data_IF_740268965448
#
_entry.id   IF_740268965448
#
_cell.length_a   1.000
_cell.length_b   1.000
_cell.length_c   1.000
_cell.angle_alpha   90.00
_cell.angle_beta   90.00
_cell.angle_gamma   90.00
#
_symmetry.space_group_name_H-M   'P 1'
#
loop_
_entity.id
_entity.type
_entity.pdbx_description
1 polymer ?
#
# COMPACT_ATOMS: atom_id res chain seq x y z
N UNK A 1 -3.34 -15.19 5.39
CA UNK A 1 -4.16 -13.54 5.31
C UNK A 1 -2.64 -12.40 5.51
N UNK A 2 -2.77 -11.47 4.82
CA UNK A 2 -1.69 -10.47 4.66
C UNK A 2 -2.16 -9.18 5.23
N UNK A 3 -0.91 -8.68 6.17
CA UNK A 3 -1.13 -7.82 6.75
C UNK A 3 -0.59 -6.67 5.97
N UNK A 4 -1.45 -4.87 5.94
CA UNK A 4 -0.97 -3.89 5.39
C UNK A 4 0.17 -3.57 6.07
N UNK A 5 0.68 -3.73 7.37
CA UNK A 5 2.02 -3.57 7.86
C UNK A 5 2.90 -4.23 7.32
N UNK A 6 2.69 -5.61 7.12
CA UNK A 6 3.87 -6.54 6.12
C UNK A 6 4.16 -6.14 5.09
N UNK A 7 2.85 -5.38 4.51
CA UNK A 7 3.09 -4.87 2.37
C UNK A 7 3.94 -3.14 3.43
N UNK A 8 3.81 -2.59 3.69
CA UNK A 8 4.72 -1.36 4.19
C UNK A 8 6.27 -1.40 4.20
N UNK A 9 6.08 -2.52 5.40
CA UNK A 9 7.40 -3.06 5.84
C UNK A 9 8.29 -3.80 4.21
N UNK A 10 8.12 -4.36 3.94
CA UNK A 10 8.54 -4.83 2.21
C UNK A 10 8.68 -3.99 1.75
N UNK A 11 7.76 -2.71 1.56
CA UNK A 11 8.19 -1.77 0.20
C UNK A 11 9.23 -0.71 1.03
N UNK A 12 9.36 -0.70 2.53
CA UNK A 12 10.30 -0.06 2.95
C UNK A 12 11.66 -0.67 2.82
N UNK A 13 11.76 -2.09 2.85
CA UNK A 13 12.80 -2.66 2.64
C UNK A 13 13.48 -2.46 0.82
N UNK A 14 12.56 -2.28 0.37
CA UNK A 14 12.46 -2.13 -1.42
C UNK A 14 13.32 -1.16 -1.64
N UNK A 15 12.26 0.58 -0.88
CA UNK A 15 13.47 1.46 -1.11
C UNK A 15 14.52 1.69 -0.09
N UNK A 16 14.53 1.14 1.01
CA UNK A 16 16.24 1.10 1.68
C UNK A 16 17.11 0.59 0.71
N UNK A 17 16.66 -0.56 0.17
CA UNK A 17 17.67 -1.54 -0.79
C UNK A 17 18.03 -0.92 -2.35
N UNK A 18 17.19 -0.30 -2.64
CA UNK A 18 17.49 0.56 -3.51
C UNK A 18 18.05 1.82 -3.29
N UNK A 19 18.44 2.79 -2.72
CA UNK A 19 19.60 3.54 -2.32
C UNK A 19 20.78 2.71 -2.65
N UNK A 20 20.97 1.78 -2.12
CA UNK A 20 22.41 1.02 -2.47
C UNK A 20 22.59 0.81 -3.93
N UNK A 21 21.68 1.00 -4.85
CA UNK A 21 21.89 0.43 -6.53
C UNK A 21 22.25 1.92 -7.29
N UNK A 22 22.39 1.45 -8.28
CA UNK A 22 22.84 2.79 -9.26
C UNK A 22 22.06 2.56 -10.41
N UNK A 23 22.18 3.52 -11.04
CA UNK A 23 21.50 4.09 -12.63
C UNK A 23 19.95 3.39 -12.54
N UNK A 24 19.22 3.13 -13.43
CA UNK A 24 17.64 2.44 -14.24
C UNK A 24 17.51 1.25 -12.57
N UNK A 25 18.32 0.88 -12.18
CA UNK A 25 17.36 -0.30 -11.09
C UNK A 25 17.86 0.49 -9.93
N UNK A 26 18.45 1.39 -9.21
CA UNK A 26 17.76 2.39 -7.78
C UNK A 26 16.56 3.20 -8.48
N UNK A 27 16.20 3.98 -9.64
CA UNK A 27 14.85 4.40 -9.87
C UNK A 27 13.92 3.18 -10.10
N UNK A 28 14.23 2.02 -10.42
CA UNK A 28 12.95 1.12 -10.64
C UNK A 28 12.64 0.15 -9.63
N UNK A 29 13.74 -0.11 -8.56
CA UNK A 29 13.61 -0.82 -7.11
C UNK A 29 12.90 0.35 -6.06
N UNK A 30 13.24 1.72 -6.05
CA UNK A 30 12.83 2.63 -4.91
C UNK A 30 11.15 2.88 -5.96
N UNK A 31 11.36 3.28 -7.20
CA UNK A 31 9.29 2.77 -7.60
C UNK A 31 8.90 2.44 -7.27
N UNK A 32 8.82 0.90 -7.26
CA UNK A 32 8.53 -0.62 -6.54
C UNK A 32 7.83 -0.16 -5.34
N UNK A 33 8.77 0.25 -4.35
CA UNK A 33 8.48 0.19 -2.76
C UNK A 33 7.31 1.49 -2.96
N UNK A 34 7.60 2.53 -3.45
CA UNK A 34 6.36 3.24 -3.28
C UNK A 34 5.39 3.22 -4.24
N UNK A 35 5.64 2.76 -5.23
CA UNK A 35 4.40 2.41 -5.53
C UNK A 35 3.25 1.05 -4.81
N UNK A 36 4.06 0.32 -4.15
CA UNK A 36 3.23 -0.45 -2.41
C UNK A 36 3.07 0.64 -1.73
N UNK A 37 3.75 1.20 -1.13
CA UNK A 37 3.59 2.60 -0.18
C UNK A 37 1.84 2.89 -1.12
N UNK A 38 1.59 3.81 -1.88
CA UNK A 38 0.88 4.27 -2.48
C UNK A 38 -0.34 3.96 -2.33
N UNK A 39 -0.42 2.09 -2.95
CA UNK A 39 -1.40 1.07 -2.97
C UNK A 39 -1.79 0.64 -1.55
N UNK A 40 -1.26 1.01 -0.42
CA UNK A 40 -1.60 0.37 1.08
C UNK A 40 -2.40 1.57 1.26
N UNK A 41 -1.78 2.98 1.82
CA UNK A 41 -2.31 4.33 2.41
C UNK A 41 -3.43 4.91 1.10
N UNK A 42 -3.18 4.71 -0.29
CA UNK A 42 -4.01 5.45 -0.83
C UNK A 42 -4.73 4.36 -1.64
N UNK A 43 -5.47 3.57 -1.04
CA UNK A 43 -6.19 2.12 -1.50
C UNK A 43 -7.20 2.53 -2.70
N UNK A 44 -6.74 3.05 -3.79
CA UNK A 44 -7.33 3.15 -5.10
C UNK A 44 -7.16 2.06 -5.93
N UNK A 45 -8.10 2.11 -7.02
CA UNK A 45 -7.98 0.77 -7.63
C UNK A 45 -6.83 1.04 -8.92
N UNK A 46 -5.73 0.19 -9.04
CA UNK A 46 -4.70 -0.38 -9.78
C UNK A 46 -4.37 0.74 -11.36
N UNK A 47 -5.87 1.14 -11.86
CA UNK A 47 -5.61 1.98 -12.80
C UNK A 47 -5.65 3.38 -12.48
N UNK A 48 -6.50 3.98 -11.37
CA UNK A 48 -6.00 5.24 -10.93
C UNK A 48 -4.74 5.42 -10.39
N UNK A 49 -4.36 4.36 -9.45
CA UNK A 49 -2.72 4.35 -9.07
C UNK A 49 -1.55 4.58 -9.84
N UNK A 50 -1.62 4.03 -11.21
CA UNK A 50 -0.76 4.21 -12.24
C UNK A 50 -0.93 5.45 -13.10
N UNK A 51 -2.13 5.43 -13.36
CA UNK A 51 -2.83 7.50 -13.66
C UNK A 51 -1.99 8.31 -13.06
N UNK A 52 -1.57 8.35 -11.42
CA UNK A 52 -1.19 9.34 -10.92
C UNK A 52 -0.33 10.54 -11.75
N UNK A 53 -0.77 11.79 -11.77
CA UNK A 53 0.37 13.08 -12.23
C UNK A 53 0.76 13.47 -10.59
N UNK A 54 1.75 14.34 -11.51
CA UNK A 54 2.20 15.13 -10.54
C UNK A 54 1.63 16.19 -10.30
N UNK A 55 0.41 16.67 -11.40
CA UNK A 55 -0.24 17.71 -11.00
C UNK A 55 -1.31 17.53 -10.18
N UNK A 56 -1.50 16.28 -9.45
CA UNK A 56 -2.45 15.58 -8.79
C UNK A 56 -2.10 15.98 -7.52
N UNK A 57 -1.21 16.13 -7.01
CA UNK A 57 -0.02 15.89 -5.78
C UNK A 57 -0.07 17.23 -5.50
N UNK A 58 -0.51 17.80 -4.22
CA UNK A 58 -0.64 18.81 -3.10
C UNK A 58 0.65 18.66 -2.39
N UNK A 59 1.14 18.27 -2.44
CA UNK A 59 2.35 18.29 -0.96
C UNK A 59 2.38 19.05 0.25
N UNK A 60 1.94 20.77 -0.11
CA UNK A 60 1.87 21.44 1.03
C UNK A 60 0.64 21.21 1.58
N UNK A 61 -0.60 20.86 1.20
CA UNK A 61 -2.16 20.28 1.52
C UNK A 61 -1.72 18.86 2.04
N UNK A 62 -0.57 18.22 1.64
CA UNK A 62 -0.70 16.66 1.80
C UNK A 62 -1.85 15.72 1.25
N UNK A 63 -1.88 15.32 -0.48
CA UNK A 63 -3.13 15.36 -1.00
C UNK A 63 -3.09 15.05 -2.16
N UNK A 64 -3.71 13.96 -3.11
CA UNK A 64 -3.70 13.26 -4.01
C UNK A 64 -4.98 13.56 -4.42
N UNK A 65 -5.30 14.20 -5.37
CA UNK A 65 -6.37 14.10 -6.05
C UNK A 65 -6.56 13.53 -7.29
N UNK A 66 -7.92 12.60 -7.18
CA UNK A 66 -8.20 11.73 -8.42
C UNK A 66 -9.03 12.54 -8.90
N UNK A 67 -9.11 12.46 -10.54
CA UNK A 67 -10.36 13.38 -11.07
C UNK A 67 -10.90 12.48 -11.52
N UNK A 68 -12.36 13.01 -11.71
CA UNK A 68 -13.43 11.76 -12.26
C UNK A 68 -13.21 10.66 -13.55
N UNK A 69 -12.50 11.64 -14.30
CA UNK A 69 -12.25 10.71 -15.58
C UNK A 69 -11.26 9.06 -15.24
N UNK A 70 -10.78 9.81 -14.17
CA UNK A 70 -9.65 8.61 -13.76
C UNK A 70 -10.30 7.58 -12.98
N UNK A 71 -12.09 7.55 -12.82
CA UNK A 71 -12.37 6.80 -11.10
C UNK A 71 -13.48 6.39 -11.44
N UNK A 72 -13.52 5.03 -11.58
CA UNK A 72 -14.59 3.96 -12.10
C UNK A 72 -16.21 4.66 -11.43
N UNK A 73 -16.13 5.38 -10.80
CA UNK A 73 -17.15 5.95 -10.21
C UNK A 73 -17.80 7.44 -10.86
N UNK A 74 -16.75 8.09 -11.34
CA UNK A 74 -17.18 9.30 -12.47
C UNK A 74 -17.20 10.10 -11.18
N UNK A 75 -16.60 10.38 -10.16
CA UNK A 75 -16.15 10.72 -8.85
C UNK A 75 -15.32 11.57 -8.59
N UNK A 76 -14.76 12.89 -8.33
CA UNK A 76 -13.62 13.00 -7.42
C UNK A 76 -13.51 12.56 -6.32
N UNK A 77 -11.96 12.09 -5.83
CA UNK A 77 -11.30 11.62 -4.46
C UNK A 77 -10.21 12.65 -4.51
N UNK A 78 -10.20 13.06 -3.09
CA UNK A 78 -9.19 12.95 -2.19
C UNK A 78 -8.64 12.29 -1.22
N UNK A 79 -7.45 12.18 -1.38
CA UNK A 79 -6.60 11.09 -0.46
C UNK A 79 -5.61 12.06 0.38
N UNK A 80 -5.50 11.58 1.86
CA UNK A 80 -4.00 12.34 2.43
C UNK A 80 -3.43 11.68 1.99
N UNK A 81 -2.21 12.17 2.51
CA UNK A 81 -0.84 11.35 2.15
C UNK A 81 -0.39 11.90 3.64
N UNK A 82 0.28 10.69 4.39
CA UNK A 82 0.81 10.60 5.15
C UNK A 82 1.70 10.92 5.65
N UNK A 83 2.14 11.60 6.34
CA UNK A 83 3.69 12.31 6.27
C UNK A 83 4.94 11.59 6.15
N UNK A 84 4.79 10.54 6.08
CA UNK A 84 5.95 9.60 6.15
C UNK A 84 6.36 9.54 4.65
N UNK A 85 5.16 9.60 3.55
CA UNK A 85 5.13 9.21 2.34
C UNK A 85 5.81 10.87 1.48
N UNK A 86 5.27 11.92 2.10
CA UNK A 86 6.00 13.04 1.73
C UNK A 86 7.43 13.15 1.50
N UNK A 87 8.28 12.76 1.87
CA UNK A 87 9.94 12.64 1.67
C UNK A 87 10.33 11.76 0.67
N UNK A 88 9.37 10.52 0.70
CA UNK A 88 9.68 9.39 -0.60
C UNK A 88 9.06 10.03 -1.87
N UNK A 89 8.02 10.78 -2.01
CA UNK A 89 7.56 11.12 -3.08
C UNK A 89 8.47 12.46 -3.53
N UNK A 90 9.27 13.34 -2.66
CA UNK A 90 10.39 13.94 -2.88
C UNK A 90 11.34 13.36 -3.60
N UNK A 91 11.95 12.83 -2.74
CA UNK A 91 13.05 11.69 -3.36
C UNK A 91 12.66 10.95 -4.54
N UNK A 92 11.53 9.85 -5.04
CA UNK A 92 11.42 9.77 -5.85
C UNK A 92 11.21 10.40 -7.21
N UNK A 93 10.63 12.08 -7.14
CA UNK A 93 10.40 12.79 -8.04
C UNK A 93 12.10 13.42 -8.63
N UNK A 94 12.85 13.43 -7.48
CA UNK A 94 14.05 13.71 -8.22
C UNK A 94 15.08 12.34 -8.56
N UNK A 95 14.91 11.66 -8.40
CA UNK A 95 15.21 10.21 -8.70
C UNK A 95 14.69 10.30 -10.11
N UNK A 96 13.89 10.02 -10.63
CA UNK A 96 12.78 10.07 -11.56
C UNK A 96 13.55 10.51 -13.04
N UNK A 97 14.06 11.96 -12.47
CA UNK A 97 14.97 12.98 -13.35
C UNK A 97 13.24 13.77 -13.87
N UNK A 98 13.65 14.57 -15.01
CA UNK A 98 12.69 15.37 -15.62
C UNK A 98 12.02 14.45 -16.93
N UNK A 99 10.77 15.08 -16.90
CA UNK A 99 9.91 13.83 -18.18
C UNK A 99 9.40 14.62 -19.00
N UNK A 100 9.02 14.25 -20.25
CA UNK A 100 8.15 14.96 -21.26
C UNK A 100 6.73 14.97 -21.16
N UNK A 101 6.15 14.26 -20.23
CA UNK A 101 4.84 13.89 -18.94
C UNK A 101 5.07 13.95 -18.09
N UNK A 102 4.07 13.71 -17.48
CA UNK A 102 3.12 13.95 -15.99
C UNK A 102 3.21 13.03 -14.45
N UNK A 103 3.25 12.02 -15.59
CA UNK A 103 3.23 10.98 -14.53
C UNK A 103 3.51 10.79 -13.38
N UNK A 104 3.45 10.16 -12.01
CA UNK A 104 4.49 9.90 -11.20
C UNK A 104 4.88 8.80 -11.20
N UNK A 105 4.46 7.67 -12.01
CA UNK A 105 5.65 6.38 -11.99
C UNK A 105 6.06 6.08 -13.29
N UNK A 106 7.10 5.93 -13.35
CA UNK A 106 7.82 5.66 -15.18
C UNK A 106 8.01 4.15 -15.13
N UNK A 107 7.79 3.98 -16.21
CA UNK A 107 9.01 2.43 -16.59
C UNK A 107 10.30 2.69 -17.33
N UNK A 108 10.86 1.62 -17.50
CA UNK A 108 12.00 2.05 -18.33
C UNK A 108 12.06 2.82 -19.24
N UNK A 109 13.14 3.80 -19.45
CA UNK A 109 13.18 5.14 -20.66
C UNK A 109 12.43 5.87 -19.88
N UNK A 110 11.86 6.15 -18.90
CA UNK A 110 11.02 7.25 -19.04
C UNK A 110 9.31 7.25 -19.21
N UNK A 111 9.36 6.31 -19.94
CA UNK A 111 7.67 6.00 -20.00
C UNK A 111 6.48 6.16 -19.06
N UNK A 112 5.37 6.51 -19.14
CA UNK A 112 4.54 6.09 -17.78
C UNK A 112 4.22 4.93 -17.74
N UNK A 113 4.10 4.34 -16.26
CA UNK A 113 4.39 2.88 -16.00
C UNK A 113 2.50 2.21 -16.27
N UNK A 114 3.06 1.29 -16.83
CA UNK A 114 1.35 0.61 -17.11
C UNK A 114 1.16 -0.12 -16.14
N UNK A 115 -0.20 -0.84 -16.31
CA UNK A 115 -1.05 -1.38 -15.08
C UNK A 115 -0.12 -2.63 -15.04
N UNK A 116 0.17 -3.85 -16.05
CA UNK A 116 0.80 -5.02 -16.05
C UNK A 116 2.15 -4.71 -15.06
N UNK A 117 3.03 -3.28 -15.85
CA UNK A 117 4.48 -3.17 -14.62
C UNK A 117 3.90 -3.11 -13.10
N UNK A 118 3.00 -2.27 -13.03
CA UNK A 118 3.00 -2.04 -11.77
C UNK A 118 2.24 -3.61 -10.87
N UNK A 119 1.33 -4.58 -11.67
CA UNK A 119 0.65 -5.75 -11.32
C UNK A 119 2.29 -6.36 -10.93
N UNK A 120 3.38 -6.07 -12.16
CA UNK A 120 4.83 -7.13 -11.72
C UNK A 120 5.81 -6.64 -10.76
N UNK A 121 5.42 -5.21 -10.68
CA UNK A 121 5.98 -4.50 -9.29
C UNK A 121 5.82 -4.92 -8.02
N UNK A 122 4.35 -5.34 -7.65
CA UNK A 122 3.83 -5.69 -6.92
C UNK A 122 3.99 -7.20 -6.41
N UNK A 123 4.26 -7.98 -7.12
CA UNK A 123 4.44 -9.24 -7.01
C UNK A 123 5.87 -9.33 -7.31
N UNK A 124 6.82 -9.11 -7.74
CA UNK A 124 8.80 -9.02 -7.25
C UNK A 124 8.58 -8.50 -6.06
N UNK A 125 8.12 -7.66 -5.56
CA UNK A 125 8.62 -6.66 -4.57
C UNK A 125 7.98 -7.35 -3.43
N UNK A 126 6.91 -8.14 -3.25
CA UNK A 126 6.56 -8.85 -2.06
C UNK A 126 7.55 -10.22 -2.17
N UNK A 127 7.60 -10.77 -3.55
CA UNK A 127 8.01 -12.19 -3.12
C UNK A 127 9.36 -12.00 -2.94
N UNK A 128 9.95 -10.85 -3.09
CA UNK A 128 11.54 -10.62 -2.61
C UNK A 128 11.81 -10.56 -1.04
N UNK A 129 10.92 -9.41 -0.57
CA UNK A 129 10.98 -8.98 0.84
C UNK A 129 10.12 -10.19 2.14
N UNK A 130 9.06 -10.61 1.28
CA UNK A 130 8.07 -11.48 1.74
C UNK A 130 7.93 -12.76 1.50
N UNK A 131 8.86 -13.53 0.91
CA UNK A 131 8.71 -14.90 0.62
C UNK A 131 7.53 -15.03 -0.28
N UNK A 132 6.99 -14.18 -0.74
CA UNK A 132 4.97 -13.97 -1.36
C UNK A 132 4.66 -13.42 -2.60
N UNK A 133 4.28 -13.95 -3.33
CA UNK A 133 4.14 -12.73 -4.66
C UNK A 133 2.65 -12.66 -4.60
N UNK A 134 2.66 -10.84 -4.12
CA UNK A 134 0.87 -10.97 -3.99
C UNK A 134 0.45 -9.33 -5.46
N UNK A 135 -0.19 -10.36 -5.67
CA UNK A 135 -1.26 -9.28 -6.99
C UNK A 135 -1.74 -7.74 -6.27
N UNK A 136 -1.68 -6.66 -6.63
CA UNK A 136 -2.26 -5.66 -5.62
C UNK A 136 -3.70 -5.30 -4.86
N UNK A 137 -4.22 -6.46 -5.54
CA UNK A 137 -5.93 -6.31 -4.79
C UNK A 137 -5.60 -6.95 -3.84
N UNK A 138 -4.56 -7.78 -3.12
CA UNK A 138 -4.36 -8.14 -1.80
C UNK A 138 -4.25 -6.87 -0.65
N UNK A 139 -3.38 -5.62 -1.47
CA UNK A 139 -3.53 -4.47 -0.50
C UNK A 139 -4.12 -3.77 -0.22
N UNK A 140 -5.32 -3.76 -1.10
CA UNK A 140 -6.76 -3.28 -0.67
C UNK A 140 -7.60 -4.45 0.54
N UNK A 141 -7.65 -5.26 0.38
CA UNK A 141 -8.39 -6.55 1.25
C UNK A 141 -7.03 -6.06 2.75
N UNK A 142 -5.93 -5.96 2.40
CA UNK A 142 -5.06 -6.13 3.76
C UNK A 142 -5.21 -4.30 4.78
N UNK A 143 -5.65 -3.21 3.88
CA UNK A 143 -5.87 -2.13 4.14
C UNK A 143 -7.39 -2.12 4.84
N UNK A 144 -8.55 -2.97 4.38
CA UNK A 144 -9.83 -3.18 4.79
C UNK A 144 -9.67 -3.91 5.90
N UNK A 145 -8.53 -5.03 6.12
CA UNK A 145 -8.79 -5.92 7.74
C UNK A 145 -8.51 -5.18 8.46
N UNK A 146 -7.10 -4.23 8.12
CA UNK A 146 -6.45 -3.33 9.09
C UNK A 146 -7.44 -2.32 10.00
N UNK A 147 -8.61 -1.44 9.39
CA UNK A 147 -9.13 -0.71 9.38
C UNK A 147 -10.00 -1.31 10.31
N UNK A 148 -10.43 -2.44 10.00
CA UNK A 148 -11.51 -3.18 11.00
C UNK A 148 -10.85 -3.90 12.02
N UNK A 149 -9.87 -4.40 12.33
CA UNK A 149 -9.13 -4.56 13.23
C UNK A 149 -8.84 -3.64 14.44
N UNK A 150 -8.50 -2.65 13.90
CA UNK A 150 -8.08 -1.03 14.51
C UNK A 150 -9.43 -0.50 14.95
N UNK A 151 -10.41 -0.68 14.34
CA UNK A 151 -12.05 -0.53 15.00
C UNK A 151 -12.92 -1.51 14.73
N UNK A 152 -13.40 -2.70 15.70
CA UNK A 152 -14.12 -3.64 15.16
C UNK A 152 -15.35 -3.31 15.16
N UNK A 153 -15.69 -1.90 16.09
CA UNK A 153 -17.12 -1.31 16.04
C UNK A 153 -17.54 -0.47 14.68
N UNK A 154 -16.62 -0.67 13.99
CA UNK A 154 -16.73 0.64 12.68
C UNK A 154 -16.15 -0.02 11.51
N UNK A 155 -16.87 -1.03 10.97
CA UNK A 155 -16.09 -2.03 9.79
C UNK A 155 -16.80 -1.19 8.51
N UNK A 156 -17.75 -0.41 8.81
CA UNK A 156 -18.01 1.02 7.66
C UNK A 156 -16.78 1.98 6.99
N UNK A 157 -15.60 2.01 8.09
CA UNK A 157 -15.07 3.33 7.82
C UNK A 157 -14.14 2.21 6.88
N UNK A 158 -13.81 0.82 6.86
CA UNK A 158 -13.33 0.12 5.50
C UNK A 158 -13.95 0.10 4.08
N UNK A 159 -15.60 0.47 4.36
CA UNK A 159 -15.92 0.77 3.08
C UNK A 159 -16.10 1.98 2.06
N UNK A 160 -15.80 3.12 3.28
CA UNK A 160 -15.96 4.52 3.29
C UNK A 160 -14.09 4.59 2.75
N UNK A 161 -13.21 4.11 3.16
CA UNK A 161 -11.91 4.18 2.78
C UNK A 161 -11.59 3.65 1.10
N UNK A 162 -12.19 2.32 0.69
CA UNK A 162 -12.15 1.67 -0.03
C UNK A 162 -13.01 2.45 -1.20
N UNK A 163 -14.36 2.76 -1.10
CA UNK A 163 -15.09 3.13 -2.01
C UNK A 163 -16.10 1.70 -2.66
N UNK A 164 -16.63 1.55 -1.41
CA UNK A 164 -17.72 -0.02 -1.61
C UNK A 164 -18.60 0.28 -1.39
N UNK A 165 -19.57 -0.49 -2.27
CA UNK A 165 -21.17 0.00 -1.74
C UNK A 165 -21.92 -1.42 -1.46
N UNK A 166 -20.73 -2.18 -1.20
CA UNK A 166 -21.58 -3.53 -1.15
C UNK A 166 -21.03 -4.12 0.52
N UNK A 167 -22.12 -4.78 1.25
CA UNK A 167 -21.73 -4.84 2.66
C UNK A 167 -21.49 -6.91 2.83
N UNK A 168 -21.52 -6.91 1.90
CA UNK A 168 -21.22 -8.71 1.97
C UNK A 168 -19.56 -8.49 1.50
N UNK A 169 -18.87 -7.78 1.19
CA UNK A 169 -17.43 -7.63 1.38
C UNK A 169 -16.76 -7.38 2.50
N UNK A 170 -17.90 -6.56 3.55
CA UNK A 170 -17.43 -5.89 4.49
C UNK A 170 -17.67 -7.07 5.50
N UNK A 171 -18.44 -7.58 5.37
CA UNK A 171 -18.60 -8.99 6.40
C UNK A 171 -17.35 -10.01 6.26
N UNK A 172 -16.81 -10.16 4.79
CA UNK A 172 -15.23 -11.01 5.03
C UNK A 172 -14.03 -10.15 5.22
N UNK A 173 -14.31 -8.83 5.55
CA UNK A 173 -13.21 -8.32 6.15
C UNK A 173 -13.32 -8.30 7.96
N UNK A 174 -14.65 -8.37 8.11
CA UNK A 174 -14.87 -8.80 9.72
C UNK A 174 -14.56 -10.07 10.07
N UNK A 175 -14.96 -10.93 9.49
CA UNK A 175 -14.30 -11.94 9.64
C UNK A 175 -12.73 -12.54 9.79
N UNK A 176 -12.49 -12.06 8.63
CA UNK A 176 -10.89 -12.29 8.59
C UNK A 176 -10.24 -11.43 9.56
N UNK A 177 -10.68 -10.42 9.88
CA UNK A 177 -9.93 -9.19 10.81
C UNK A 177 -10.41 -9.63 12.61
N UNK A 178 -11.41 -10.68 13.03
CA UNK A 178 -11.86 -10.88 13.95
C UNK A 178 -11.09 -12.58 14.21
N UNK A 179 -10.67 -13.32 13.23
CA UNK A 179 -9.93 -14.51 12.75
C UNK A 179 -8.25 -13.86 12.71
N UNK A 180 -7.54 -13.21 13.13
CA UNK A 180 -6.62 -12.29 13.18
C UNK A 180 -6.57 -12.02 14.77
N UNK A 181 -7.24 -11.66 15.22
CA UNK A 181 -7.41 -11.02 16.58
C UNK A 181 -7.39 -12.12 17.59
N UNK A 182 -8.32 -13.49 16.93
CA UNK A 182 -8.29 -14.12 17.76
C UNK A 182 -6.91 -14.90 18.10
N UNK A 183 -6.43 -15.12 16.59
CA UNK A 183 -5.00 -16.09 16.37
C UNK A 183 -3.79 -14.92 17.41
N UNK A 184 -3.76 -14.08 17.30
CA UNK A 184 -2.91 -12.92 18.24
C UNK A 184 -2.92 -12.94 19.66
N UNK A 185 -4.74 -13.06 19.98
CA UNK A 185 -4.66 -13.50 21.46
C UNK A 185 -4.42 -14.74 21.52
N UNK A 186 -4.28 -15.86 21.03
CA UNK A 186 -3.99 -17.41 21.09
C UNK A 186 -2.42 -16.82 21.56
N UNK A 187 -1.56 -16.29 20.42
CA UNK A 187 0.04 -16.75 20.94
C UNK A 187 0.09 -15.81 21.84
N UNK A 188 -0.52 -14.35 22.45
CA UNK A 188 -0.01 -14.12 23.43
C UNK A 188 -0.24 -14.52 25.02
N UNK A 189 -1.55 -15.38 24.78
CA UNK A 189 -2.03 -16.24 25.97
C UNK A 189 -0.67 -17.42 26.19
N UNK A 190 -0.34 -17.97 24.83
CA UNK A 190 0.58 -19.18 25.22
C UNK A 190 2.28 -18.82 25.56
N UNK A 191 2.52 -17.36 25.08
CA UNK A 191 3.58 -16.77 25.50
C UNK A 191 3.73 -16.19 26.38
N UNK A 192 2.63 -15.69 27.42
CA UNK A 192 2.37 -15.58 28.88
C UNK A 192 1.92 -16.97 29.63
N UNK A 193 1.80 -18.09 29.49
CA UNK A 193 1.48 -18.97 29.94
C UNK A 193 2.91 -19.61 30.59
N UNK A 194 3.42 -19.60 28.85
CA UNK A 194 5.51 -20.10 28.78
C UNK A 194 6.32 -19.23 30.24
N UNK A 195 6.05 -17.77 29.72
CA UNK A 195 6.79 -17.13 30.57
C UNK A 195 6.76 -17.36 32.06
N UNK A 196 5.39 -17.47 32.60
CA UNK A 196 5.07 -17.77 33.98
C UNK A 196 5.68 -19.18 34.10
N UNK A 197 5.60 -20.36 33.52
CA UNK A 197 6.04 -21.64 34.09
C UNK A 197 7.54 -21.32 34.23
N UNK A 198 8.25 -20.66 33.18
CA UNK A 198 9.78 -20.54 33.23
C UNK A 198 10.24 -19.69 34.87
N UNK A 199 9.43 -18.75 35.28
CA UNK A 199 10.06 -18.55 36.56
C UNK A 199 9.52 -19.09 37.88
N UNK A 200 8.63 -20.52 37.84
CA UNK A 200 8.27 -21.38 38.71
C UNK A 200 9.98 -21.99 38.76
N UNK A 201 10.66 -21.96 38.06
CA UNK A 201 11.58 -22.92 37.99
C UNK A 201 12.78 -22.73 38.34
#
# INVERSE_FOLDING_TARGET
>A
MVSAVEIVAAAKCGIAAARQMSGWRRVQHFRDGLALLLAVWVPERRRALVGISLRDIDMEASTIRFSPDRMKTGESRIRLLPSELAPLLAEYITLRGVQTHDALLIGKGGRPLGGAAFYAAACRTTERYMGRRLPPHFFRNGVAIALVEADPNRPDLAQVALGHRSATTTNHYTESATSIAACRHLTSSISQAGSKARQRL
#
